data_IF_986934435267
#
_entry.id   IF_986934435267
#
_cell.length_a   1.000
_cell.length_b   1.000
_cell.length_c   1.000
_cell.angle_alpha   90.00
_cell.angle_beta   90.00
_cell.angle_gamma   90.00
#
_symmetry.space_group_name_H-M   'P 1'
#
loop_
_entity.id
_entity.type
_entity.pdbx_description
1 polymer ?
#
# COMPACT_ATOMS: atom_id res chain seq x y z
N UNK A 1 21.88 6.75 32.46
CA UNK A 1 23.16 6.57 31.97
C UNK A 1 22.84 4.98 31.46
N UNK A 2 23.43 3.88 31.92
CA UNK A 2 22.86 2.49 31.71
C UNK A 2 21.91 2.37 29.91
N UNK A 3 20.85 2.93 29.81
CA UNK A 3 20.12 2.57 28.56
C UNK A 3 20.70 4.02 27.92
N UNK A 4 20.96 4.55 27.94
CA UNK A 4 22.14 5.10 26.66
C UNK A 4 23.47 4.29 26.52
N UNK A 5 23.62 4.02 27.34
CA UNK A 5 24.71 2.49 26.85
C UNK A 5 24.99 1.36 25.84
N UNK A 6 23.60 0.79 26.40
CA UNK A 6 22.67 -0.26 26.06
C UNK A 6 22.54 0.20 24.49
N UNK A 7 21.69 1.19 24.36
CA UNK A 7 21.28 1.97 23.00
C UNK A 7 22.69 1.92 21.96
N UNK A 8 23.41 1.99 22.34
CA UNK A 8 25.06 2.79 21.71
C UNK A 8 25.42 1.34 21.48
N UNK A 9 25.69 0.34 22.09
CA UNK A 9 25.79 -1.31 22.05
C UNK A 9 24.90 -1.42 20.86
N UNK A 10 23.86 -1.56 20.99
CA UNK A 10 23.23 -2.36 19.79
C UNK A 10 23.24 -1.90 18.70
N UNK A 11 23.26 -0.59 18.48
CA UNK A 11 23.28 -0.29 17.08
C UNK A 11 24.75 0.10 16.87
N UNK A 12 26.16 0.22 17.66
CA UNK A 12 27.32 -0.65 17.19
C UNK A 12 27.37 -2.11 16.88
N UNK A 13 26.21 -2.85 17.03
CA UNK A 13 26.33 -4.14 17.10
C UNK A 13 25.60 -4.09 15.52
N UNK A 14 24.77 -3.80 15.48
CA UNK A 14 23.64 -3.54 14.44
C UNK A 14 24.33 -3.14 13.22
N UNK A 15 25.07 -2.53 13.45
CA UNK A 15 26.20 -1.36 12.47
C UNK A 15 27.53 -2.69 11.79
N UNK A 16 27.95 -2.98 12.81
CA UNK A 16 28.85 -4.00 12.75
C UNK A 16 28.71 -5.30 11.74
N UNK A 17 27.29 -6.09 12.46
CA UNK A 17 26.38 -7.01 11.58
C UNK A 17 26.04 -6.46 10.38
N UNK A 18 25.76 -5.31 9.74
CA UNK A 18 25.85 -4.92 8.74
C UNK A 18 27.02 -4.58 7.63
N UNK A 19 27.87 -4.03 8.37
CA UNK A 19 29.02 -4.29 7.62
C UNK A 19 30.31 -4.99 7.76
N UNK A 20 29.75 -6.38 8.88
CA UNK A 20 31.13 -7.42 8.61
C UNK A 20 30.67 -8.88 7.69
N UNK A 21 31.26 -9.36 7.78
CA UNK A 21 31.44 -10.65 6.95
C UNK A 21 30.40 -11.67 8.19
N UNK A 22 29.46 -12.14 7.29
CA UNK A 22 28.27 -12.61 8.34
C UNK A 22 28.70 -14.26 8.87
N UNK A 23 30.11 -14.56 7.93
CA UNK A 23 30.21 -15.88 8.58
C UNK A 23 31.43 -16.06 9.37
N UNK A 24 31.87 -14.74 10.35
CA UNK A 24 32.89 -14.67 11.84
C UNK A 24 31.84 -14.90 12.72
N UNK A 25 30.16 -14.48 12.03
CA UNK A 25 29.04 -14.64 13.76
C UNK A 25 28.80 -16.16 13.23
N UNK A 26 28.43 -16.42 12.46
CA UNK A 26 28.17 -18.30 12.07
C UNK A 26 29.48 -19.20 12.73
N UNK A 27 30.33 -19.29 12.73
CA UNK A 27 31.44 -20.03 13.67
C UNK A 27 31.24 -19.41 14.86
N UNK A 28 31.42 -18.09 15.80
CA UNK A 28 31.14 -18.34 17.20
C UNK A 28 30.21 -18.71 17.42
N UNK A 29 28.87 -18.90 16.91
CA UNK A 29 27.82 -19.01 17.11
C UNK A 29 27.46 -20.97 17.04
N UNK A 30 28.76 -21.42 16.05
CA UNK A 30 28.28 -22.76 16.01
C UNK A 30 29.76 -23.32 17.06
N UNK A 31 30.59 -22.17 17.69
CA UNK A 31 30.90 -23.00 18.65
C UNK A 31 30.14 -22.79 20.54
N UNK A 32 29.42 -21.51 19.88
CA UNK A 32 28.39 -22.10 21.29
C UNK A 32 27.69 -22.94 21.18
N UNK A 33 27.42 -24.13 20.19
CA UNK A 33 27.04 -24.88 20.05
C UNK A 33 25.02 -24.87 19.30
N UNK A 34 24.85 -23.82 18.55
CA UNK A 34 23.90 -23.00 17.92
C UNK A 34 24.01 -23.57 16.23
N UNK A 35 22.83 -23.97 16.06
CA UNK A 35 22.24 -24.71 14.87
C UNK A 35 22.33 -23.81 13.58
N UNK A 36 23.46 -23.06 12.60
CA UNK A 36 22.44 -22.07 11.97
C UNK A 36 22.06 -22.21 11.02
N UNK A 37 21.83 -23.40 10.40
CA UNK A 37 20.71 -23.97 9.67
C UNK A 37 19.55 -24.05 10.32
N UNK A 38 19.17 -24.06 11.29
CA UNK A 38 17.80 -23.72 11.97
C UNK A 38 17.51 -22.09 12.25
N UNK A 39 19.07 -21.22 12.56
CA UNK A 39 18.36 -19.70 12.79
C UNK A 39 18.16 -18.81 11.45
N UNK A 40 19.06 -20.00 10.14
CA UNK A 40 18.40 -19.16 8.84
C UNK A 40 17.40 -19.18 8.63
N UNK A 41 16.67 -20.66 8.54
CA UNK A 41 15.56 -21.17 8.36
C UNK A 41 14.58 -20.06 9.00
N UNK A 42 14.74 -20.15 10.47
CA UNK A 42 13.83 -19.09 10.88
C UNK A 42 13.94 -17.75 10.88
N UNK A 43 14.84 -17.26 10.09
CA UNK A 43 14.98 -15.62 9.86
C UNK A 43 14.66 -15.85 8.58
N UNK A 44 15.02 -16.56 7.38
CA UNK A 44 14.25 -16.41 6.40
C UNK A 44 12.99 -16.43 5.97
N UNK A 45 12.36 -17.38 7.19
CA UNK A 45 11.19 -17.80 7.39
C UNK A 45 10.13 -16.65 7.81
N UNK A 46 10.58 -15.53 8.49
CA UNK A 46 10.14 -14.34 9.13
C UNK A 46 10.32 -13.33 8.18
N UNK A 47 11.58 -13.08 7.58
CA UNK A 47 12.13 -12.09 6.80
C UNK A 47 10.80 -12.41 5.60
N UNK A 48 10.23 -13.61 4.67
CA UNK A 48 9.59 -13.53 3.35
C UNK A 48 8.18 -13.10 4.55
N UNK A 49 7.52 -13.88 5.61
CA UNK A 49 6.40 -13.35 5.84
C UNK A 49 6.49 -11.94 6.32
N UNK A 50 7.07 -11.01 7.05
CA UNK A 50 6.98 -9.81 7.10
C UNK A 50 7.09 -9.06 5.94
N UNK A 51 7.96 -9.67 4.56
CA UNK A 51 8.24 -8.99 3.40
C UNK A 51 6.54 -8.82 2.19
N UNK A 52 5.87 -9.93 2.96
CA UNK A 52 4.71 -10.11 2.28
C UNK A 52 3.77 -9.28 2.96
N UNK A 53 3.56 -9.26 4.41
CA UNK A 53 3.08 -7.95 4.90
C UNK A 53 3.26 -7.02 4.85
N UNK A 54 4.63 -6.37 4.76
CA UNK A 54 5.20 -4.98 4.13
C UNK A 54 4.20 -4.78 3.00
N UNK A 55 4.52 -5.39 2.07
CA UNK A 55 4.10 -5.17 0.72
C UNK A 55 2.52 -5.20 0.60
N UNK A 56 1.86 -5.86 1.42
CA UNK A 56 0.11 -5.75 1.24
C UNK A 56 -0.44 -4.22 1.87
N UNK A 57 1.01 -3.69 3.26
CA UNK A 57 0.28 -2.42 3.77
C UNK A 57 1.07 -1.46 2.89
N UNK A 58 2.13 -1.38 2.10
CA UNK A 58 2.27 -0.22 0.97
C UNK A 58 1.22 -0.17 -0.31
N UNK A 59 1.04 -1.27 -0.85
CA UNK A 59 -0.21 -2.00 -1.62
C UNK A 59 -1.70 -0.99 -1.19
N UNK A 60 -2.05 -1.48 -0.10
CA UNK A 60 -3.24 -0.35 0.40
C UNK A 60 -2.94 0.89 0.72
N UNK A 61 -1.75 1.11 1.08
CA UNK A 61 -1.47 2.52 1.17
C UNK A 61 -1.61 3.39 -0.48
N UNK A 62 -0.88 2.58 -1.42
CA UNK A 62 -1.46 2.98 -2.86
C UNK A 62 -2.40 3.22 -3.18
N UNK A 63 -3.51 2.25 -2.68
CA UNK A 63 -4.80 1.95 -3.40
C UNK A 63 -5.74 2.77 -2.91
N UNK A 64 -5.53 3.32 -1.83
CA UNK A 64 -6.15 4.50 -0.60
C UNK A 64 -5.54 5.74 -1.85
N UNK A 65 -4.55 6.06 -1.77
CA UNK A 65 -3.91 7.09 -2.66
C UNK A 65 -4.85 7.28 -3.94
N UNK A 66 -4.62 6.28 -4.60
CA UNK A 66 -5.25 6.64 -5.85
C UNK A 66 -6.58 6.15 -6.05
N UNK A 67 -7.71 5.70 -4.83
CA UNK A 67 -9.11 6.32 -5.14
C UNK A 67 -9.01 7.80 -4.81
N UNK A 68 -8.23 7.88 -3.58
CA UNK A 68 -8.70 9.46 -3.54
C UNK A 68 -8.84 10.38 -4.15
N UNK A 69 -7.63 10.53 -5.12
CA UNK A 69 -7.05 11.03 -6.41
C UNK A 69 -8.21 10.58 -7.30
N UNK A 70 -8.77 9.83 -7.42
CA UNK A 70 -9.83 9.20 -8.82
C UNK A 70 -11.35 9.86 -8.14
N UNK A 71 -11.36 9.98 -7.18
CA UNK A 71 -12.62 10.26 -6.54
C UNK A 71 -12.69 11.54 -6.92
N UNK A 72 -11.35 12.43 -6.40
CA UNK A 72 -11.29 14.08 -6.39
C UNK A 72 -11.90 14.10 -7.89
N UNK A 73 -11.21 13.55 -8.60
CA UNK A 73 -11.13 13.96 -10.53
C UNK A 73 -12.27 13.49 -11.21
N UNK A 74 -13.17 12.72 -10.12
CA UNK A 74 -14.74 12.68 -10.61
C UNK A 74 -15.51 13.55 -10.34
N UNK A 75 -15.25 13.89 -8.72
CA UNK A 75 -16.13 15.26 -8.16
C UNK A 75 -16.14 16.31 -9.07
N UNK A 76 -14.57 16.58 -9.13
CA UNK A 76 -14.39 18.27 -9.76
C UNK A 76 -15.02 17.72 -11.38
N UNK A 77 -15.29 16.63 -11.92
CA UNK A 77 -15.68 16.73 -13.23
C UNK A 77 -17.22 16.62 -13.02
N UNK A 78 -17.76 16.09 -12.25
CA UNK A 78 -19.43 16.52 -11.89
C UNK A 78 -19.65 18.30 -11.74
N UNK A 79 -18.40 18.32 -10.75
CA UNK A 79 -18.98 20.47 -10.76
C UNK A 79 -18.71 21.11 -11.86
N UNK A 80 -17.80 20.50 -12.48
CA UNK A 80 -17.71 21.13 -13.76
C UNK A 80 -18.38 21.04 -14.75
N UNK A 81 -19.32 19.44 -14.83
CA UNK A 81 -19.99 18.94 -16.31
C UNK A 81 -19.19 18.59 -17.08
N UNK A 82 -18.42 17.94 -16.85
CA UNK A 82 -17.43 16.90 -18.09
C UNK A 82 -18.09 16.39 -18.18
N UNK A 83 -18.60 15.60 -19.35
CA UNK A 83 -19.19 14.25 -20.04
C UNK A 83 -19.12 13.38 -20.04
N UNK A 84 -17.69 13.10 -20.22
CA UNK A 84 -17.14 11.54 -20.22
C UNK A 84 -16.56 11.09 -19.01
N UNK A 85 -16.19 11.76 -17.34
CA UNK A 85 -16.43 10.69 -16.62
C UNK A 85 -17.78 11.11 -15.53
N UNK A 86 -18.87 11.39 -16.28
CA UNK A 86 -20.02 11.81 -15.82
C UNK A 86 -20.55 10.45 -16.30
N UNK A 87 -20.50 10.05 -17.50
CA UNK A 87 -20.53 8.90 -18.33
C UNK A 87 -20.10 7.87 -17.69
N UNK A 88 -18.64 8.08 -17.23
CA UNK A 88 -18.04 6.47 -17.18
C UNK A 88 -19.09 6.05 -15.26
N UNK A 89 -18.81 6.69 -14.66
CA UNK A 89 -19.77 7.14 -13.21
C UNK A 89 -21.37 6.50 -13.03
N UNK A 90 -21.94 7.16 -14.51
CA UNK A 90 -23.45 6.26 -14.79
C UNK A 90 -23.17 4.82 -15.42
N UNK A 91 -22.74 4.65 -16.19
CA UNK A 91 -22.50 3.48 -16.29
C UNK A 91 -22.08 2.33 -15.48
N UNK A 92 -20.86 2.28 -13.91
CA UNK A 92 -21.16 1.99 -13.23
C UNK A 92 -22.05 1.74 -11.98
N UNK A 93 -22.26 2.97 -11.75
CA UNK A 93 -24.31 2.81 -11.30
C UNK A 93 -24.81 2.14 -11.48
N UNK A 94 -25.47 2.08 -13.04
CA UNK A 94 -26.26 1.10 -13.64
C UNK A 94 -26.16 -0.03 -13.53
N UNK A 95 -24.55 -0.52 -13.72
CA UNK A 95 -24.18 -2.02 -13.98
C UNK A 95 -23.53 -2.50 -12.49
N UNK A 96 -23.61 -1.87 -11.29
CA UNK A 96 -22.95 -2.49 -10.31
C UNK A 96 -24.44 -2.81 -9.17
N UNK A 97 -25.49 -2.82 -9.75
CA UNK A 97 -27.04 -2.95 -9.11
C UNK A 97 -27.03 -1.40 -7.50
N UNK A 98 -25.82 -0.38 -7.45
CA UNK A 98 -26.68 0.31 -6.38
C UNK A 98 -27.35 1.24 -6.50
N UNK A 99 -28.84 0.70 -7.02
CA UNK A 99 -30.07 1.17 -7.20
C UNK A 99 -30.98 1.67 -6.51
N UNK A 100 -30.60 2.00 -5.47
CA UNK A 100 -31.34 2.74 -4.34
C UNK A 100 -30.25 3.78 -3.30
N UNK A 101 -29.16 3.94 -3.49
CA UNK A 101 -28.95 5.05 -2.89
C UNK A 101 -28.15 6.45 -3.43
N UNK A 102 -27.83 5.96 -5.23
CA UNK A 102 -27.49 6.82 -5.85
C UNK A 102 -28.32 7.59 -6.31
N UNK A 103 -29.53 7.84 -6.35
CA UNK A 103 -31.00 8.86 -6.98
C UNK A 103 -30.19 10.02 -7.52
N UNK A 104 -29.42 10.80 -7.18
CA UNK A 104 -28.77 11.97 -7.60
C UNK A 104 -27.30 12.14 -8.02
N UNK A 105 -26.88 11.52 -9.24
CA UNK A 105 -25.71 12.01 -9.27
C UNK A 105 -25.30 12.96 -9.62
N UNK A 106 -25.71 14.01 -9.63
CA UNK A 106 -25.89 15.88 -9.46
C UNK A 106 -25.13 16.08 -8.25
N UNK A 107 -25.28 15.21 -7.25
CA UNK A 107 -24.56 15.84 -5.74
C UNK A 107 -24.05 14.81 -5.17
N UNK A 108 -23.12 13.65 -5.62
CA UNK A 108 -22.37 12.63 -5.18
C UNK A 108 -21.28 13.61 -4.07
N UNK A 109 -21.42 13.31 -3.17
CA UNK A 109 -20.01 13.63 -2.32
C UNK A 109 -18.82 12.41 -2.69
N UNK A 110 -17.52 13.16 -2.10
CA UNK A 110 -15.93 11.95 -2.20
C UNK A 110 -16.25 10.53 -1.90
N UNK A 111 -16.98 10.61 -0.49
CA UNK A 111 -17.12 9.28 -0.19
C UNK A 111 -18.28 8.03 -1.04
N UNK A 112 -19.23 8.91 -1.38
CA UNK A 112 -19.78 8.06 -2.05
C UNK A 112 -19.33 7.45 -3.47
N UNK A 113 -18.58 8.54 -4.16
CA UNK A 113 -17.69 7.91 -5.30
C UNK A 113 -16.65 7.06 -5.02
N UNK A 114 -16.01 7.13 -3.38
CA UNK A 114 -15.30 6.61 -3.45
C UNK A 114 -15.76 4.55 -3.00
N UNK A 115 -17.21 4.71 -2.71
CA UNK A 115 -17.66 3.31 -2.85
C UNK A 115 -18.29 2.89 -4.11
N UNK A 116 -17.97 3.46 -5.15
CA UNK A 116 -18.78 3.03 -6.23
C UNK A 116 -17.78 2.77 -7.26
N UNK A 117 -16.08 3.35 -6.99
CA UNK A 117 -14.89 3.32 -7.79
C UNK A 117 -14.11 1.93 -6.60
N UNK A 118 -14.33 1.92 -5.72
CA UNK A 118 -13.11 0.88 -4.94
C UNK A 118 -13.11 -0.29 -5.13
N UNK A 119 -13.89 -0.85 -6.13
CA UNK A 119 -13.21 -2.44 -6.98
C UNK A 119 -12.69 -2.30 -8.17
N UNK A 120 -13.04 -1.19 -8.48
CA UNK A 120 -12.41 -0.82 -9.94
C UNK A 120 -10.29 -0.74 -10.22
N UNK A 121 -9.89 -0.90 -10.95
CA UNK A 121 -8.45 -0.79 -11.61
C UNK A 121 -8.36 0.87 -11.53
N UNK A 122 -8.10 1.53 -10.95
CA UNK A 122 -8.06 2.69 -10.08
C UNK A 122 -6.61 3.54 -11.12
N UNK A 123 -5.68 2.54 -11.38
CA UNK A 123 -4.44 3.23 -12.36
C UNK A 123 -5.00 3.82 -13.92
N UNK A 124 -5.83 2.33 -14.35
CA UNK A 124 -6.60 2.86 -15.75
C UNK A 124 -7.65 3.70 -15.91
N UNK A 125 -8.27 3.81 -15.04
CA UNK A 125 -9.06 4.84 -14.64
C UNK A 125 -8.33 6.16 -14.60
N UNK A 126 -7.56 6.70 -13.73
CA UNK A 126 -6.92 7.44 -13.95
C UNK A 126 -6.20 7.66 -15.03
N UNK A 127 -5.55 6.72 -15.96
CA UNK A 127 -5.45 7.62 -17.36
C UNK A 127 -6.46 7.78 -18.36
N UNK A 128 -7.66 7.25 -17.85
CA UNK A 128 -8.56 7.61 -19.09
C UNK A 128 -9.09 8.77 -18.86
N UNK A 129 -9.03 9.21 -17.61
CA UNK A 129 -9.13 10.76 -16.94
C UNK A 129 -8.58 12.11 -17.23
N UNK A 130 -7.22 11.47 -17.01
CA UNK A 130 -6.40 12.22 -17.42
C UNK A 130 -6.03 12.36 -19.13
N UNK A 131 -6.31 11.60 -19.65
CA UNK A 131 -6.00 12.18 -21.11
C UNK A 131 -7.40 13.17 -21.59
N UNK A 132 -8.15 12.90 -20.79
CA UNK A 132 -9.28 13.34 -21.19
C UNK A 132 -9.45 15.03 -20.67
N UNK A 133 -8.07 15.42 -19.81
CA UNK A 133 -7.94 16.99 -19.81
C UNK A 133 -7.27 17.72 -20.32
N UNK A 134 -6.65 17.27 -21.48
CA UNK A 134 -6.01 18.27 -22.23
C UNK A 134 -6.90 18.25 -23.19
#
# INVERSE_FOLDING_TARGET
MKNNFIKKIDEAIISKIIEGDSSAYDEILKEQGYNINEIENYANKNFRKHSFLLKGLINKQKDLVLLEKASLLLHNAIDKNIDKPISYLRNLIANNQFQVQYRNLDNLDIEEIKEIIKDQNLLELLEQLEDDQK
#
